data_IF_188044395072
#
_entry.id   IF_188044395072
#
_cell.length_a   1.000
_cell.length_b   1.000
_cell.length_c   1.000
_cell.angle_alpha   90.00
_cell.angle_beta   90.00
_cell.angle_gamma   90.00
#
_symmetry.space_group_name_H-M   'P 1'
#
loop_
_entity.id
_entity.type
_entity.pdbx_description
1 polymer ?
#
# COMPACT_ATOMS: atom_id res chain seq x y z
N UNK A 1 -22.25 13.19 -4.02
CA UNK A 1 -23.06 13.18 -2.70
C UNK A 1 -22.75 12.30 -1.93
N UNK A 2 -22.91 12.64 -0.43
CA UNK A 2 -22.23 11.86 0.32
C UNK A 2 -23.02 11.24 1.02
N UNK A 3 -22.75 9.72 0.74
CA UNK A 3 -23.46 8.56 1.18
C UNK A 3 -24.16 8.70 2.43
N UNK A 4 -25.61 8.17 2.59
CA UNK A 4 -25.95 8.22 4.50
C UNK A 4 -25.62 6.89 5.14
N UNK A 5 -25.46 7.17 6.58
CA UNK A 5 -25.30 6.30 6.88
C UNK A 5 -25.69 4.84 6.74
N UNK A 6 -26.35 4.54 6.17
CA UNK A 6 -27.47 2.99 5.87
C UNK A 6 -26.13 2.49 4.06
N UNK A 7 -25.73 3.58 3.63
CA UNK A 7 -25.43 3.26 2.38
C UNK A 7 -23.66 2.98 2.53
N UNK A 8 -23.53 3.49 3.82
CA UNK A 8 -21.89 3.24 4.21
C UNK A 8 -21.81 1.63 5.05
N UNK A 9 -22.83 2.06 5.79
CA UNK A 9 -22.55 0.32 6.40
C UNK A 9 -22.71 -1.04 5.61
N UNK A 10 -23.49 -0.92 4.50
CA UNK A 10 -23.80 -1.60 3.12
C UNK A 10 -22.12 -1.19 2.60
N UNK A 11 -21.47 -0.58 2.08
CA UNK A 11 -20.60 -0.35 1.49
C UNK A 11 -18.90 -0.88 2.51
N UNK A 12 -19.48 -1.10 3.45
CA UNK A 12 -18.48 -1.88 4.47
C UNK A 12 -18.01 -3.51 4.26
N UNK A 13 -19.45 -3.77 4.33
CA UNK A 13 -19.87 -5.73 4.11
C UNK A 13 -19.45 -5.03 3.03
N UNK A 14 -19.74 -4.76 1.73
CA UNK A 14 -19.03 -5.48 0.73
C UNK A 14 -17.57 -5.25 0.48
N UNK A 15 -17.16 -4.06 1.24
CA UNK A 15 -15.26 -3.95 0.74
C UNK A 15 -14.74 -5.38 1.92
N UNK A 16 -15.56 -5.40 3.08
CA UNK A 16 -15.24 -6.38 3.83
C UNK A 16 -15.01 -7.95 3.25
N UNK A 17 -16.01 -8.00 2.63
CA UNK A 17 -16.03 -9.39 1.62
C UNK A 17 -14.97 -9.28 0.34
N UNK A 18 -14.66 -8.01 -0.30
CA UNK A 18 -13.83 -8.21 -1.44
C UNK A 18 -12.46 -8.32 -1.17
N UNK A 19 -12.47 -7.62 0.29
CA UNK A 19 -11.15 -7.56 0.98
C UNK A 19 -10.39 -9.34 1.50
N UNK A 20 -11.64 -9.49 1.71
CA UNK A 20 -10.90 -11.24 2.26
C UNK A 20 -11.51 -12.47 0.43
N UNK A 21 -12.06 -11.88 0.15
CA UNK A 21 -12.42 -13.10 -1.33
C UNK A 21 -11.28 -12.96 -1.72
N UNK A 22 -10.41 -11.36 -1.93
CA UNK A 22 -8.56 -11.14 -2.67
C UNK A 22 -7.46 -11.70 -1.64
N UNK A 23 -7.83 -12.10 -0.82
CA UNK A 23 -6.79 -12.39 0.35
C UNK A 23 -6.28 -11.58 0.95
N UNK A 24 -6.63 -10.20 0.91
CA UNK A 24 -6.13 -8.70 1.65
C UNK A 24 -5.76 -8.69 3.00
N UNK A 25 -6.68 -10.02 3.74
CA UNK A 25 -7.14 -9.74 4.99
C UNK A 25 -7.33 -11.35 5.05
N UNK A 26 -6.98 -11.75 6.44
CA UNK A 26 -7.48 -13.29 6.78
C UNK A 26 -7.85 -13.06 8.40
N UNK A 27 -8.80 -13.80 9.20
CA UNK A 27 -9.04 -14.34 10.44
C UNK A 27 -10.28 -12.70 10.59
N UNK A 28 -9.70 -11.88 11.92
CA UNK A 28 -10.35 -10.57 12.20
C UNK A 28 -9.54 -9.48 11.82
N UNK A 29 -8.52 -9.24 11.46
CA UNK A 29 -7.48 -8.73 10.33
C UNK A 29 -8.49 -7.58 9.97
N UNK A 30 -7.72 -6.38 9.12
CA UNK A 30 -8.04 -5.26 8.35
C UNK A 30 -9.06 -4.54 9.63
N UNK A 31 -9.53 -2.90 9.02
CA UNK A 31 -10.41 -2.57 9.44
C UNK A 31 -11.16 -1.39 8.36
N UNK A 32 -11.93 -0.62 8.22
CA UNK A 32 -12.84 0.77 7.08
C UNK A 32 -13.15 0.98 8.44
N UNK A 33 -12.96 2.66 8.02
CA UNK A 33 -13.51 3.81 8.32
C UNK A 33 -14.02 4.84 7.57
N UNK A 34 -14.95 5.49 7.78
CA UNK A 34 -15.20 6.56 6.76
C UNK A 34 -16.00 7.67 7.64
N UNK A 35 -16.17 8.95 7.20
CA UNK A 35 -16.59 10.41 8.14
C UNK A 35 -18.13 10.23 7.58
N UNK A 36 -18.83 10.08 8.83
CA UNK A 36 -20.26 10.12 8.36
C UNK A 36 -20.82 11.65 8.43
N UNK A 37 -20.11 12.82 9.61
CA UNK A 37 -20.55 13.84 9.67
C UNK A 37 -19.20 14.65 10.15
N UNK A 38 -19.05 16.09 10.58
CA UNK A 38 -18.25 16.48 11.30
C UNK A 38 -18.53 15.51 12.57
N UNK A 39 -17.10 15.50 13.07
CA UNK A 39 -16.53 14.81 14.47
C UNK A 39 -17.35 13.74 14.50
N UNK A 40 -17.43 12.85 13.23
CA UNK A 40 -18.49 11.26 13.33
C UNK A 40 -18.23 10.76 12.35
N UNK A 41 -17.22 9.42 12.99
CA UNK A 41 -16.49 8.28 12.01
C UNK A 41 -17.50 7.30 12.32
N UNK A 42 -17.90 6.60 11.10
CA UNK A 42 -18.61 5.14 11.22
C UNK A 42 -16.94 4.17 10.90
N UNK A 43 -16.87 3.42 12.33
CA UNK A 43 -15.63 2.12 11.82
C UNK A 43 -16.14 0.51 12.22
N UNK A 44 -15.06 0.12 11.48
CA UNK A 44 -15.42 -1.64 11.64
C UNK A 44 -15.12 -1.52 13.39
N UNK A 45 -15.73 -3.19 14.05
CA UNK A 45 -15.61 -3.57 15.08
C UNK A 45 -14.24 -4.31 14.73
N UNK A 46 -13.50 -5.05 16.25
CA UNK A 46 -12.65 -5.29 16.79
C UNK A 46 -13.12 -6.81 17.10
N UNK A 47 -12.05 -7.74 16.64
CA UNK A 47 -12.28 -9.36 16.69
C UNK A 47 -13.36 -10.07 15.54
N UNK A 48 -13.91 -9.40 15.07
CA UNK A 48 -14.74 -9.64 13.68
C UNK A 48 -13.99 -10.14 12.71
N UNK A 49 -14.43 -11.43 11.51
CA UNK A 49 -14.16 -11.50 10.33
C UNK A 49 -14.76 -10.38 9.22
N UNK A 50 -13.72 -9.76 8.77
CA UNK A 50 -13.80 -8.63 7.42
C UNK A 50 -15.14 -9.21 6.77
N UNK A 51 -14.93 -10.20 6.12
CA UNK A 51 -15.55 -10.92 5.46
C UNK A 51 -17.17 -11.25 5.91
N UNK A 52 -17.63 -11.10 6.93
CA UNK A 52 -18.44 -11.98 7.46
C UNK A 52 -19.56 -11.03 8.27
N UNK A 53 -18.93 -9.56 7.89
CA UNK A 53 -19.52 -8.05 8.24
C UNK A 53 -21.11 -8.20 8.16
N UNK A 54 -21.77 -7.84 9.15
CA UNK A 54 -23.44 -7.61 8.78
C UNK A 54 -23.36 -5.67 8.67
N UNK A 55 -24.48 -4.54 8.50
CA UNK A 55 -24.58 -3.14 8.82
C UNK A 55 -24.70 -3.16 9.71
N UNK A 56 -24.98 -3.94 11.21
CA UNK A 56 -25.70 -3.56 11.91
C UNK A 56 -24.24 -3.63 13.08
N UNK A 57 -22.83 -4.42 12.88
CA UNK A 57 -21.90 -4.57 13.35
C UNK A 57 -21.36 -2.95 13.61
N UNK A 58 -21.26 -2.10 13.06
CA UNK A 58 -20.66 -0.75 12.63
C UNK A 58 -20.65 0.06 13.72
N UNK A 59 -19.68 0.50 14.31
CA UNK A 59 -19.70 1.79 15.44
C UNK A 59 -19.53 3.09 14.81
N UNK A 60 -19.95 3.83 15.83
CA UNK A 60 -19.70 5.43 15.56
C UNK A 60 -18.86 5.92 16.62
N UNK A 61 -18.09 6.53 16.41
CA UNK A 61 -17.13 6.92 17.15
C UNK A 61 -16.88 8.44 17.07
N UNK A 62 -16.52 9.65 18.26
CA UNK A 62 -16.44 10.72 17.86
C UNK A 62 -14.49 11.02 17.45
N UNK A 63 -13.72 12.09 17.47
CA UNK A 63 -12.77 12.70 17.49
C UNK A 63 -11.82 11.82 18.12
N UNK A 64 -12.32 11.89 19.43
CA UNK A 64 -11.51 11.16 20.86
C UNK A 64 -11.55 9.69 20.96
N UNK A 65 -12.37 9.34 19.71
CA UNK A 65 -12.55 7.58 19.83
C UNK A 65 -13.35 6.95 20.82
N UNK A 66 -14.33 7.70 21.84
CA UNK A 66 -15.04 7.46 22.17
C UNK A 66 -16.55 7.13 21.35
N UNK A 67 -16.88 5.71 21.67
CA UNK A 67 -18.24 4.74 21.02
C UNK A 67 -19.58 6.00 21.35
N UNK A 68 -20.12 6.82 19.81
CA UNK A 68 -21.11 7.74 20.45
C UNK A 68 -22.26 6.93 19.38
N UNK A 69 -22.37 6.01 18.57
CA UNK A 69 -23.91 5.61 17.75
C UNK A 69 -23.04 4.46 17.88
N UNK A 70 -24.11 3.94 16.52
CA UNK A 70 -24.19 1.93 16.92
C UNK A 70 -24.33 1.19 17.09
N UNK A 71 -25.32 1.46 18.33
CA UNK A 71 -26.26 0.65 19.16
C UNK A 71 -27.28 -0.48 18.42
N UNK A 72 -26.99 -0.21 17.68
CA UNK A 72 -28.42 -1.94 16.81
C UNK A 72 -27.59 -2.86 17.53
N UNK A 73 -28.52 -3.97 17.24
CA UNK A 73 -28.83 -5.15 17.71
C UNK A 73 -27.46 -5.56 18.64
N UNK A 74 -26.97 -6.36 18.11
CA UNK A 74 -25.98 -6.96 18.40
C UNK A 74 -24.26 -6.18 18.55
N UNK A 75 -24.53 -4.93 18.46
CA UNK A 75 -22.96 -3.83 18.23
C UNK A 75 -22.92 -3.44 19.49
N UNK A 76 -24.04 -3.63 20.67
CA UNK A 76 -24.06 -3.18 21.89
C UNK A 76 -23.11 -3.56 23.03
N UNK A 77 -22.01 -4.54 22.25
CA UNK A 77 -20.82 -4.90 23.20
C UNK A 77 -19.88 -5.46 22.24
N UNK A 78 -20.01 -4.87 21.22
CA UNK A 78 -18.70 -4.27 20.49
C UNK A 78 -17.52 -3.44 20.54
N UNK A 79 -16.69 -3.40 20.69
CA UNK A 79 -15.84 -2.73 20.76
C UNK A 79 -14.95 -1.98 19.25
N UNK A 80 -14.83 -0.95 19.01
CA UNK A 80 -13.98 -0.46 17.69
C UNK A 80 -12.60 -1.08 17.51
N UNK A 81 -12.06 -1.22 16.52
CA UNK A 81 -11.22 -1.62 15.88
C UNK A 81 -10.17 -1.32 17.17
N UNK A 82 -8.98 -2.19 17.71
CA UNK A 82 -7.47 -1.82 18.23
C UNK A 82 -6.60 -0.93 17.50
N UNK A 83 -7.03 -0.79 16.01
CA UNK A 83 -6.39 0.13 14.94
C UNK A 83 -6.83 1.55 15.20
N UNK A 84 -7.63 1.91 15.66
CA UNK A 84 -8.54 3.30 15.50
C UNK A 84 -7.75 4.42 15.70
N UNK A 85 -6.53 4.31 16.86
CA UNK A 85 -5.89 5.25 16.84
C UNK A 85 -4.99 5.95 15.29
N UNK A 86 -4.69 4.87 14.61
CA UNK A 86 -3.99 5.02 13.58
C UNK A 86 -5.30 5.58 12.30
N UNK A 87 -6.18 5.30 12.85
CA UNK A 87 -7.56 5.67 11.66
C UNK A 87 -7.59 7.58 12.54
N UNK A 88 -7.90 7.72 13.64
CA UNK A 88 -7.90 8.80 14.26
C UNK A 88 -6.83 9.87 13.71
N UNK A 89 -5.39 9.45 13.94
CA UNK A 89 -4.22 9.87 13.03
C UNK A 89 -4.20 10.53 11.79
N UNK A 90 -4.71 9.68 10.87
CA UNK A 90 -4.95 9.94 9.59
C UNK A 90 -5.96 10.81 9.29
N UNK A 91 -7.64 10.92 9.82
CA UNK A 91 -8.01 12.35 9.39
C UNK A 91 -7.79 13.44 10.44
N UNK A 92 -6.83 13.56 11.30
CA UNK A 92 -6.38 14.75 12.12
C UNK A 92 -5.58 15.59 10.99
N UNK A 93 -4.22 14.51 10.46
CA UNK A 93 -3.52 15.04 9.34
C UNK A 93 -3.88 14.80 7.90
N UNK A 94 -5.13 14.72 7.82
CA UNK A 94 -5.59 15.09 6.25
C UNK A 94 -7.30 15.31 6.79
N UNK A 95 -7.67 16.15 6.78
CA UNK A 95 -8.91 17.07 6.94
C UNK A 95 -10.26 16.69 4.96
N UNK A 96 -9.03 16.35 4.47
CA UNK A 96 -9.88 16.50 2.98
C UNK A 96 -10.35 14.74 2.60
N UNK A 97 -9.36 13.68 3.41
CA UNK A 97 -9.82 12.25 3.36
C UNK A 97 -11.18 12.19 4.04
N UNK A 98 -11.77 11.00 3.48
CA UNK A 98 -13.23 10.91 3.80
C UNK A 98 -13.70 9.48 4.40
N UNK A 99 -12.60 8.86 3.88
CA UNK A 99 -12.49 7.07 4.20
C UNK A 99 -10.82 6.68 4.59
N UNK A 100 -10.80 6.05 5.42
CA UNK A 100 -9.32 5.17 5.64
C UNK A 100 -9.58 3.07 5.44
N UNK A 101 -8.88 2.88 4.48
CA UNK A 101 -8.74 1.17 4.51
C UNK A 101 -7.61 0.55 5.17
N UNK A 102 -7.41 -0.20 6.30
CA UNK A 102 -6.13 -0.86 6.62
C UNK A 102 -6.29 -2.20 6.25
N UNK A 103 -5.44 -3.00 5.70
CA UNK A 103 -5.45 -4.28 5.19
C UNK A 103 -3.85 -5.24 5.14
N UNK A 104 -3.66 -6.36 5.24
CA UNK A 104 -2.73 -6.82 5.25
C UNK A 104 -2.15 -8.20 4.06
N UNK A 105 -2.11 -7.52 2.64
CA UNK A 105 -2.25 -7.92 1.65
C UNK A 105 -0.55 -8.31 1.56
N UNK A 106 -0.88 -9.78 1.15
CA UNK A 106 0.36 -10.80 1.50
C UNK A 106 1.66 -10.59 0.34
N UNK A 107 1.42 -9.92 -0.65
CA UNK A 107 2.96 -9.30 -1.67
C UNK A 107 3.49 -8.39 -1.02
N UNK A 108 2.69 -7.21 -1.02
CA UNK A 108 2.87 -5.98 -0.01
C UNK A 108 3.92 -6.46 1.24
N UNK A 109 3.50 -7.02 1.92
CA UNK A 109 4.12 -7.68 3.57
C UNK A 109 5.27 -8.27 3.33
N UNK A 110 5.09 -9.00 1.98
CA UNK A 110 6.38 -10.30 1.76
C UNK A 110 7.53 -9.04 1.06
N UNK A 111 7.33 -7.89 0.73
CA UNK A 111 8.60 -7.13 0.07
C UNK A 111 8.47 -6.17 1.36
N UNK A 112 7.76 -5.84 1.82
CA UNK A 112 8.56 -5.15 3.45
C UNK A 112 9.01 -5.85 4.03
N UNK A 113 9.07 -6.48 4.50
CA UNK A 113 10.13 -7.20 5.26
C UNK A 113 11.00 -8.10 4.46
N UNK A 114 11.28 -7.94 2.51
CA UNK A 114 12.73 -7.94 1.79
C UNK A 114 13.40 -7.18 2.01
N UNK A 115 13.11 -5.50 2.49
CA UNK A 115 13.25 -4.72 2.17
C UNK A 115 13.32 -4.00 0.65
N UNK A 116 12.32 -4.52 -0.11
CA UNK A 116 12.17 -4.59 -1.69
C UNK A 116 11.25 -2.37 -1.35
N UNK A 117 11.82 -1.58 -1.91
CA UNK A 117 11.02 -0.51 -1.94
C UNK A 117 9.51 -0.10 -2.90
N UNK A 118 8.85 0.13 -2.32
CA UNK A 118 7.41 0.05 -3.03
C UNK A 118 7.16 1.53 -3.57
N UNK A 119 8.61 2.30 -3.55
CA UNK A 119 8.58 4.01 -4.41
C UNK A 119 8.87 3.87 -6.25
N UNK A 120 9.16 2.55 -6.56
CA UNK A 120 9.57 2.42 -7.95
C UNK A 120 8.36 3.03 -9.14
N UNK A 121 8.49 4.02 -10.03
CA UNK A 121 7.50 4.34 -10.85
C UNK A 121 7.41 2.93 -12.38
N UNK A 122 6.64 2.32 -11.70
CA UNK A 122 6.60 1.21 -12.35
C UNK A 122 5.28 1.31 -13.53
N UNK A 123 4.06 1.33 -12.90
CA UNK A 123 2.97 1.08 -13.47
C UNK A 123 2.37 2.47 -13.35
N UNK A 124 1.88 3.40 -14.61
CA UNK A 124 1.60 4.86 -14.48
C UNK A 124 0.26 4.89 -13.95
N UNK A 125 -0.81 4.43 -13.52
CA UNK A 125 -2.18 3.57 -12.72
C UNK A 125 -1.66 3.63 -11.59
N UNK A 126 -0.47 3.33 -10.77
CA UNK A 126 0.53 3.74 -9.65
C UNK A 126 0.45 5.19 -8.98
N UNK A 127 0.88 5.66 -10.05
CA UNK A 127 1.92 6.86 -10.01
C UNK A 127 0.03 8.27 -10.24
N UNK A 128 -0.73 7.79 -10.62
CA UNK A 128 -1.48 8.13 -11.20
C UNK A 128 -2.41 8.34 -10.01
N UNK A 129 -2.93 7.21 -9.44
CA UNK A 129 -4.02 7.06 -8.62
C UNK A 129 -3.19 7.11 -6.83
N UNK A 130 -2.48 6.70 -6.46
CA UNK A 130 -1.65 6.83 -5.11
C UNK A 130 -0.26 7.45 -5.07
N UNK A 131 0.27 8.31 -6.10
CA UNK A 131 1.36 9.23 -5.93
C UNK A 131 2.62 7.82 -5.53
N UNK A 132 3.56 8.05 -4.72
CA UNK A 132 4.63 7.62 -4.13
C UNK A 132 4.04 6.38 -2.84
N UNK A 133 4.44 5.22 -3.14
CA UNK A 133 4.51 4.43 -1.95
C UNK A 133 5.37 4.46 -0.51
N UNK A 134 5.28 5.35 0.39
CA UNK A 134 6.53 5.14 1.10
C UNK A 134 6.10 4.08 2.19
N UNK A 135 7.63 3.22 2.47
CA UNK A 135 7.48 2.27 3.68
C UNK A 135 7.83 2.76 5.15
N UNK A 136 6.55 2.73 6.32
CA UNK A 136 6.72 3.43 7.63
C UNK A 136 8.06 2.87 8.37
N UNK A 137 9.18 3.28 9.33
CA UNK A 137 9.70 2.53 10.46
C UNK A 137 8.55 1.43 10.86
N UNK A 138 9.38 0.37 11.16
CA UNK A 138 8.68 -0.68 12.04
C UNK A 138 7.99 -0.09 13.12
N UNK A 139 6.55 -0.19 13.53
CA UNK A 139 5.92 0.08 14.97
C UNK A 139 5.50 -0.99 15.36
N UNK A 140 5.15 -0.92 16.42
CA UNK A 140 3.71 -2.22 17.42
C UNK A 140 2.53 -2.02 17.11
N UNK A 141 1.92 -2.49 15.93
CA UNK A 141 0.30 -2.33 15.89
C UNK A 141 0.00 -1.72 17.15
N UNK A 142 -1.76 -1.40 16.85
CA UNK A 142 -2.30 -0.76 17.80
C UNK A 142 -1.74 -0.10 19.06
N UNK A 143 -0.11 0.52 18.80
CA UNK A 143 0.18 1.11 19.74
C UNK A 143 0.18 2.83 19.26
N UNK A 144 1.41 3.25 20.22
CA UNK A 144 0.92 5.19 20.01
C UNK A 144 2.58 5.48 19.16
N UNK A 145 3.64 3.83 18.89
CA UNK A 145 4.54 3.86 18.18
C UNK A 145 4.09 3.90 16.65
N UNK A 146 2.77 2.86 16.21
CA UNK A 146 2.29 2.94 15.26
C UNK A 146 1.26 4.41 14.42
N UNK A 147 1.01 5.41 15.64
CA UNK A 147 0.42 6.27 15.01
C UNK A 147 1.60 7.78 15.21
N UNK A 148 2.96 7.43 15.48
CA UNK A 148 3.80 8.38 15.44
C UNK A 148 4.76 8.11 13.77
N UNK A 149 4.45 6.73 13.67
CA UNK A 149 5.05 6.44 12.28
C UNK A 149 4.79 6.68 10.98
N UNK A 150 3.15 6.59 11.34
CA UNK A 150 2.48 6.88 9.54
C UNK A 150 2.55 9.00 10.21
N UNK A 151 2.53 9.50 10.74
CA UNK A 151 1.75 11.32 11.23
C UNK A 151 2.27 11.93 10.20
N UNK A 152 4.21 11.99 9.82
CA UNK A 152 4.12 12.76 8.42
C UNK A 152 4.35 12.46 7.06
N UNK A 153 4.21 10.73 6.91
CA UNK A 153 3.66 10.35 6.10
C UNK A 153 2.32 10.53 5.09
N UNK A 154 1.81 10.24 6.29
CA UNK A 154 0.14 10.55 5.83
C UNK A 154 -0.09 11.81 5.23
N UNK A 155 0.61 12.60 5.36
CA UNK A 155 -0.33 14.28 5.33
C UNK A 155 0.14 14.57 3.69
N UNK A 156 0.98 14.37 2.84
CA UNK A 156 1.30 14.06 1.10
C UNK A 156 1.02 12.55 0.46
N UNK A 157 0.98 11.39 1.36
CA UNK A 157 0.51 10.38 0.40
C UNK A 157 -0.97 9.83 0.70
N UNK A 158 -1.38 8.50 -0.07
CA UNK A 158 -2.37 8.44 -0.48
C UNK A 158 -2.80 6.55 -0.08
N UNK A 159 -1.45 6.15 0.07
CA UNK A 159 -1.31 4.66 0.47
C UNK A 159 -0.07 5.00 1.28
N UNK A 160 0.43 3.88 2.40
CA UNK A 160 1.54 3.58 3.02
C UNK A 160 1.59 2.15 3.28
N UNK A 161 2.60 1.82 2.94
CA UNK A 161 2.92 0.42 3.30
C UNK A 161 3.68 0.65 4.86
N UNK A 162 3.11 -0.29 5.86
CA UNK A 162 3.13 -0.44 7.13
C UNK A 162 4.12 -1.42 7.59
N UNK A 163 5.83 -1.37 7.41
CA UNK A 163 6.76 -2.15 7.61
C UNK A 163 6.58 -3.50 8.70
N UNK A 164 6.22 -4.52 7.56
CA UNK A 164 6.10 -5.80 8.83
C UNK A 164 4.71 -6.17 9.03
N UNK A 165 3.60 -5.18 8.59
CA UNK A 165 2.23 -5.41 9.36
C UNK A 165 1.23 -5.38 8.19
N UNK A 166 1.38 -4.22 7.37
CA UNK A 166 0.64 -4.50 6.29
C UNK A 166 0.60 -2.93 5.30
N UNK A 167 -0.67 -2.74 5.13
CA UNK A 167 -1.41 -1.06 4.22
C UNK A 167 -2.16 -0.36 5.04
N UNK A 168 -1.85 0.96 4.20
CA UNK A 168 -3.42 2.08 4.85
C UNK A 168 -2.99 2.61 4.02
N UNK A 169 -4.70 2.84 3.58
CA UNK A 169 -4.91 3.56 2.26
C UNK A 169 -6.33 4.40 2.56
N UNK A 170 -6.27 5.92 1.88
CA UNK A 170 -7.20 6.70 2.36
C UNK A 170 -7.56 7.22 0.83
N UNK A 171 -9.23 8.06 1.01
CA UNK A 171 -9.50 8.56 -0.24
C UNK A 171 -10.92 8.89 -0.11
N UNK A 172 -11.49 9.63 -0.99
CA UNK A 172 -12.58 10.58 -0.90
C UNK A 172 -14.35 9.63 -0.54
N UNK A 173 -13.55 8.57 -0.72
CA UNK A 173 -14.86 7.05 0.09
C UNK A 173 -14.40 5.89 0.07
N UNK A 174 -15.20 5.27 0.99
CA UNK A 174 -14.58 3.95 1.22
C UNK A 174 -14.06 2.84 0.04
N UNK A 175 -14.55 3.37 -0.88
CA UNK A 175 -14.16 2.82 -1.92
C UNK A 175 -13.22 3.00 -2.82
N UNK A 176 -12.88 3.97 -2.92
CA UNK A 176 -11.51 4.85 -3.38
C UNK A 176 -10.20 4.23 -2.91
N UNK A 177 -10.96 4.65 -1.25
CA UNK A 177 -9.60 3.80 -0.40
C UNK A 177 -9.42 2.16 -0.72
N UNK A 178 -9.88 1.21 -0.66
CA UNK A 178 -10.32 -0.08 -1.44
C UNK A 178 -10.10 -0.17 -2.82
N UNK A 179 -10.13 0.88 -3.71
CA UNK A 179 -9.26 0.86 -5.25
C UNK A 179 -7.87 0.75 -5.23
N UNK A 180 -7.36 1.92 -3.90
CA UNK A 180 -6.13 2.28 -3.92
C UNK A 180 -5.90 0.83 -3.14
N UNK A 181 -5.95 -0.03 -2.23
CA UNK A 181 -5.22 -0.90 -1.88
C UNK A 181 -5.07 -1.86 -2.52
N UNK A 182 -5.73 -2.26 -3.77
CA UNK A 182 -6.24 -3.10 -4.51
C UNK A 182 -5.04 -2.35 -6.01
N UNK A 183 -4.90 -1.26 -6.33
CA UNK A 183 -3.72 -0.96 -7.19
C UNK A 183 -2.32 -1.02 -6.15
N UNK A 184 -2.02 -0.68 -4.90
CA UNK A 184 -1.33 -1.38 -4.31
C UNK A 184 -0.75 -2.46 -4.11
N UNK A 185 -1.14 -3.60 -3.71
CA UNK A 185 -1.30 -4.35 -3.97
C UNK A 185 -0.94 -5.51 -5.31
N UNK A 186 -1.31 -4.93 -6.25
CA UNK A 186 -0.93 -5.15 -7.98
C UNK A 186 0.83 -4.72 -8.01
N UNK A 187 1.05 -3.74 -7.67
CA UNK A 187 1.94 -2.90 -7.64
C UNK A 187 3.03 -3.83 -7.15
N UNK A 188 2.76 -3.92 -6.14
CA UNK A 188 3.69 -5.31 -5.31
C UNK A 188 4.05 -6.50 -5.52
N UNK A 189 2.58 -6.98 -6.54
CA UNK A 189 2.97 -8.01 -7.32
C UNK A 189 3.75 -8.02 -7.96
N UNK A 190 3.82 -6.87 -9.29
CA UNK A 190 4.31 -6.64 -10.52
C UNK A 190 6.38 -6.48 -10.13
N UNK A 191 6.47 -5.66 -8.60
CA UNK A 191 7.58 -5.70 -8.23
C UNK A 191 7.88 -6.71 -7.65
N UNK A 192 7.39 -7.93 -7.58
CA UNK A 192 7.74 -8.85 -6.92
C UNK A 192 8.19 -9.94 -8.21
N UNK A 193 7.00 -10.33 -9.22
CA UNK A 193 7.90 -10.84 -10.71
C UNK A 193 8.99 -10.34 -11.02
N UNK A 194 9.12 -8.63 -10.97
CA UNK A 194 10.19 -8.75 -11.65
C UNK A 194 11.34 -8.52 -11.21
N UNK A 195 11.28 -8.81 -9.83
CA UNK A 195 12.30 -9.20 -8.89
C UNK A 195 12.56 -10.68 -9.03
N UNK A 196 11.85 -11.53 -9.36
CA UNK A 196 12.42 -12.79 -9.56
C UNK A 196 12.69 -12.51 -11.00
N UNK A 197 12.40 -12.48 -12.07
CA UNK A 197 13.33 -12.05 -12.98
C UNK A 197 14.52 -11.26 -13.42
N UNK A 198 15.22 -10.40 -11.60
CA UNK A 198 15.97 -9.74 -11.89
C UNK A 198 16.39 -8.48 -12.57
N UNK A 199 14.81 -7.88 -13.15
CA UNK A 199 14.82 -6.83 -13.79
C UNK A 199 14.56 -5.58 -12.48
N UNK A 200 15.00 -4.65 -12.91
CA UNK A 200 14.32 -3.64 -12.61
C UNK A 200 14.32 -2.10 -13.73
N UNK A 201 13.49 -1.48 -14.17
CA UNK A 201 13.09 -1.04 -15.21
C UNK A 201 11.67 0.22 -14.79
N UNK A 202 12.48 0.96 -13.68
CA UNK A 202 11.23 2.20 -13.55
C UNK A 202 10.91 2.80 -14.94
N UNK A 203 9.95 3.43 -14.95
CA UNK A 203 9.40 4.71 -16.02
C UNK A 203 10.36 5.79 -16.56
N UNK A 204 10.79 6.24 -17.14
CA UNK A 204 11.96 7.26 -17.82
C UNK A 204 11.06 8.44 -16.50
N UNK A 205 11.94 9.51 -16.12
CA UNK A 205 11.32 10.66 -15.06
C UNK A 205 10.75 12.10 -16.20
N UNK A 206 10.83 12.10 -17.22
CA UNK A 206 9.78 12.74 -18.21
C UNK A 206 8.29 12.01 -18.42
N UNK A 207 8.25 10.67 -18.13
CA UNK A 207 7.04 10.21 -18.39
C UNK A 207 6.29 10.22 -16.97
N UNK A 208 7.12 10.17 -15.31
CA UNK A 208 6.39 10.34 -14.40
C UNK A 208 6.02 12.06 -14.19
N UNK A 209 6.99 13.00 -15.31
CA UNK A 209 6.01 13.92 -14.93
C UNK A 209 5.02 14.44 -15.35
N UNK A 210 4.77 13.26 -16.29
CA UNK A 210 3.89 13.64 -17.49
C UNK A 210 2.14 13.21 -16.63
N UNK A 211 2.59 12.33 -16.12
CA UNK A 211 1.55 11.35 -15.11
C UNK A 211 1.52 12.29 -13.53
N UNK A 212 2.35 12.55 -13.31
CA UNK A 212 2.07 13.69 -12.00
C UNK A 212 1.18 15.07 -12.49
N UNK A 213 1.59 15.55 -13.60
CA UNK A 213 0.47 16.32 -14.42
C UNK A 213 -0.50 15.75 -14.21
N UNK A 214 -1.04 14.69 -14.81
CA UNK A 214 -2.19 14.44 -14.84
C UNK A 214 -3.04 14.27 -13.51
N UNK A 215 -2.33 13.29 -12.82
CA UNK A 215 -2.52 13.29 -11.07
C UNK A 215 -3.31 14.99 -10.75
N UNK A 216 -2.07 15.94 -10.79
CA UNK A 216 -2.54 17.70 -10.40
C UNK A 216 -4.30 18.06 -11.23
N UNK A 217 -4.32 17.81 -12.16
CA UNK A 217 -5.37 17.93 -12.69
C UNK A 217 -6.58 17.13 -12.36
N UNK A 218 -6.45 15.79 -11.80
CA UNK A 218 -7.52 15.31 -10.90
C UNK A 218 -7.63 15.37 -9.85
N UNK A 219 -6.91 16.55 -9.70
CA UNK A 219 -7.55 17.11 -8.17
C UNK A 219 -6.89 15.70 -6.81
N UNK A 220 -5.89 14.90 -7.39
CA UNK A 220 -5.29 14.03 -6.64
C UNK A 220 -3.51 14.54 -5.90
N UNK A 221 -3.06 15.86 -6.21
CA UNK A 221 -1.94 15.78 -6.20
C UNK A 221 -1.69 16.63 -4.75
N UNK A 222 -0.69 16.38 -3.80
CA UNK A 222 -0.25 17.38 -2.66
C UNK A 222 1.13 18.07 -2.58
N UNK A 223 1.06 19.20 -2.01
CA UNK A 223 2.09 20.43 -2.24
C UNK A 223 3.44 19.93 -2.45
N UNK A 224 3.77 18.57 -1.52
CA UNK A 224 5.21 18.41 -1.25
C UNK A 224 5.75 17.04 -2.73
N UNK A 225 4.75 16.82 -3.07
CA UNK A 225 4.39 15.17 -3.60
C UNK A 225 5.40 15.27 -4.72
N UNK A 226 5.86 16.62 -5.70
CA UNK A 226 7.06 16.20 -6.45
C UNK A 226 8.12 16.37 -5.88
N UNK A 227 8.68 16.96 -5.24
CA UNK A 227 9.92 17.15 -4.58
C UNK A 227 10.15 15.84 -3.99
N UNK A 228 9.60 14.57 -3.52
CA UNK A 228 9.92 13.32 -3.15
C UNK A 228 9.95 12.62 -4.56
N UNK A 229 9.55 12.95 -5.55
CA UNK A 229 10.23 12.61 -7.28
C UNK A 229 11.22 12.45 -7.67
N UNK A 230 12.42 11.49 -7.64
CA UNK A 230 13.78 11.87 -8.24
C UNK A 230 13.94 11.87 -9.33
N UNK A 231 13.32 12.96 -10.08
CA UNK A 231 13.96 13.77 -11.48
C UNK A 231 15.04 12.85 -12.49
N UNK A 232 16.09 11.78 -12.23
CA UNK A 232 17.04 11.56 -12.80
C UNK A 232 16.63 10.03 -12.96
N UNK A 233 16.37 9.67 -11.75
CA UNK A 233 16.39 7.97 -12.09
C UNK A 233 14.56 7.52 -12.37
N UNK A 234 13.56 8.19 -11.68
CA UNK A 234 12.56 7.87 -11.77
C UNK A 234 12.22 7.10 -10.56
N UNK A 235 12.95 7.13 -9.43
CA UNK A 235 12.52 6.01 -7.85
C UNK A 235 12.90 6.90 -6.69
N UNK A 236 12.04 7.10 -5.88
CA UNK A 236 11.81 7.77 -4.62
C UNK A 236 13.02 7.58 -3.95
N UNK A 237 13.97 8.47 -3.50
CA UNK A 237 15.08 8.71 -2.26
C UNK A 237 15.22 10.13 -2.21
N UNK A 238 15.63 10.32 -0.32
CA UNK A 238 16.05 11.83 -0.29
C UNK A 238 17.26 12.10 -0.67
N UNK A 239 17.19 13.73 -0.97
CA UNK A 239 18.44 13.95 -2.06
C UNK A 239 19.78 13.65 -1.46
N UNK A 240 19.89 13.38 -0.54
CA UNK A 240 21.01 12.90 0.30
C UNK A 240 21.57 11.46 0.48
N UNK A 241 21.08 10.42 -0.58
CA UNK A 241 21.12 9.28 -0.79
C UNK A 241 21.47 8.93 -1.98
N UNK A 242 23.00 8.20 -2.00
CA UNK A 242 23.74 7.79 -3.13
C UNK A 242 22.35 7.29 -4.04
N UNK A 243 22.39 7.40 -5.21
CA UNK A 243 21.73 6.82 -6.69
C UNK A 243 22.13 5.36 -6.60
N UNK A 244 21.63 4.48 -5.75
CA UNK A 244 21.98 3.19 -5.91
C UNK A 244 21.27 2.88 -7.42
N UNK A 245 22.61 2.44 -8.09
CA UNK A 245 22.58 1.69 -9.47
C UNK A 245 21.47 0.82 -9.30
N UNK A 246 21.17 0.10 -10.32
CA UNK A 246 19.78 -0.66 -10.78
C UNK A 246 20.15 -2.07 -9.77
N UNK A 247 19.67 -2.53 -8.86
CA UNK A 247 20.41 -3.47 -7.65
C UNK A 247 20.40 -5.16 -8.70
N UNK A 248 21.28 -5.15 -9.09
CA UNK A 248 21.82 -7.04 -9.58
C UNK A 248 21.27 -7.64 -8.38
N UNK A 249 20.35 -8.10 -8.12
CA UNK A 249 20.16 -9.11 -7.44
C UNK A 249 20.43 -10.55 -7.90
N UNK A 250 21.65 -10.87 -8.21
CA UNK A 250 22.64 -11.69 -8.63
C UNK A 250 24.17 -11.80 -8.52
N UNK A 251 24.80 -10.95 -7.80
CA UNK A 251 26.34 -10.74 -7.44
C UNK A 251 26.80 -11.38 -6.34
N UNK A 252 27.59 -12.22 -6.20
CA UNK A 252 28.27 -12.69 -5.06
C UNK A 252 29.27 -11.40 -4.54
N UNK A 253 28.99 -10.73 -3.43
CA UNK A 253 29.78 -9.83 -2.74
C UNK A 253 31.63 -10.18 -3.06
N UNK A 254 32.13 -8.74 -3.38
CA UNK A 254 33.58 -8.76 -3.48
C UNK A 254 33.59 -7.47 -3.80
N UNK A 255 34.49 -7.18 -2.57
CA UNK A 255 34.98 -5.63 -1.96
C UNK A 255 35.53 -5.02 -3.15
N UNK A 256 34.88 -3.18 -3.03
CA UNK A 256 35.49 -2.53 -4.08
C UNK A 256 37.23 -1.98 -4.00
N UNK A 257 37.60 -2.06 -5.09
CA UNK A 257 39.12 -1.72 -5.34
C UNK A 257 38.78 -0.52 -6.06
N UNK A 258 39.82 0.75 -6.16
CA UNK A 258 39.72 2.03 -6.59
C UNK A 258 38.97 1.75 -8.00
N UNK A 259 38.70 2.83 -8.67
CA UNK A 259 39.14 4.13 -9.69
C UNK A 259 38.69 2.96 -11.05
N UNK A 260 37.74 3.43 -11.72
CA UNK A 260 37.31 4.01 -13.29
C UNK A 260 35.85 4.47 -13.73
N UNK A 261 35.87 5.60 -14.54
CA UNK A 261 34.95 6.16 -14.75
C UNK A 261 33.72 5.56 -16.17
N UNK A 262 33.06 5.13 -16.17
CA UNK A 262 32.24 4.23 -17.03
C UNK A 262 31.10 4.70 -17.56
N UNK A 263 31.01 4.93 -19.15
CA UNK A 263 30.23 5.60 -19.81
C UNK A 263 29.07 4.60 -19.02
N UNK A 264 27.54 5.46 -19.32
CA UNK A 264 26.38 4.93 -19.03
C UNK A 264 25.79 4.23 -20.37
N UNK A 265 26.17 3.08 -20.57
CA UNK A 265 24.81 2.70 -21.65
C UNK A 265 23.74 1.21 -20.98
N UNK A 266 22.66 2.04 -20.83
CA UNK A 266 21.57 0.94 -20.32
C UNK A 266 21.04 0.18 -21.61
N UNK A 267 21.04 -1.24 -20.90
CA UNK A 267 21.32 -2.46 -21.99
C UNK A 267 19.84 -2.67 -21.63
N UNK A 268 19.32 -2.22 -22.86
CA UNK A 268 17.60 -3.24 -22.99
C UNK A 268 18.26 -4.19 -24.06
N UNK A 269 17.82 -4.95 -22.76
CA UNK A 269 17.32 -6.69 -22.92
C UNK A 269 16.87 -6.73 -24.05
N UNK A 270 17.22 -7.65 -24.84
CA UNK A 270 16.65 -7.82 -26.36
C UNK A 270 15.48 -8.56 -25.97
N UNK A 271 15.06 -9.03 -26.65
CA UNK A 271 13.25 -10.01 -26.65
C UNK A 271 13.63 -11.44 -26.48
N UNK A 272 15.02 -11.77 -26.78
CA UNK A 272 15.54 -13.19 -26.73
C UNK A 272 16.28 -13.35 -25.33
N UNK A 273 16.80 -12.31 -24.41
CA UNK A 273 17.61 -12.45 -23.17
C UNK A 273 15.76 -12.82 -22.09
N UNK A 274 15.50 -11.50 -22.23
CA UNK A 274 14.29 -11.74 -21.39
C UNK A 274 13.31 -13.28 -21.75
N UNK A 275 13.33 -13.34 -22.71
CA UNK A 275 12.49 -15.12 -22.64
C UNK A 275 13.60 -16.11 -22.13
N UNK A 276 14.81 -16.01 -21.99
CA UNK A 276 15.74 -16.69 -21.50
C UNK A 276 15.42 -16.43 -19.53
N UNK A 277 15.76 -15.67 -19.27
CA UNK A 277 16.00 -15.39 -18.23
C UNK A 277 14.05 -15.50 -17.42
N UNK A 278 13.12 -15.46 -18.22
CA UNK A 278 11.86 -16.11 -17.89
C UNK A 278 11.80 -17.68 -17.54
N UNK A 279 12.19 -17.94 -18.71
CA UNK A 279 12.34 -19.69 -18.38
C UNK A 279 13.18 -20.06 -17.65
N UNK A 280 14.49 -19.52 -17.05
CA UNK A 280 15.26 -19.68 -15.33
C UNK A 280 15.01 -19.73 -14.81
N UNK A 281 13.86 -18.18 -14.52
CA UNK A 281 13.07 -18.28 -13.30
C UNK A 281 11.85 -19.29 -12.88
N UNK A 282 11.05 -19.76 -14.17
CA UNK A 282 10.44 -20.58 -14.69
C UNK A 282 10.60 -21.99 -13.64
N UNK A 283 12.25 -21.88 -14.17
CA UNK A 283 12.55 -23.44 -13.96
C UNK A 283 13.01 -23.56 -12.47
N UNK A 284 13.99 -22.65 -12.15
CA UNK A 284 14.05 -22.31 -10.23
C UNK A 284 12.95 -22.90 -9.97
N UNK A 285 11.61 -21.83 -9.94
CA UNK A 285 10.91 -21.82 -9.49
C UNK A 285 10.04 -23.07 -9.48
N UNK A 286 9.93 -23.71 -10.57
CA UNK A 286 9.13 -25.47 -10.62
C UNK A 286 10.26 -26.47 -10.03
N UNK A 287 11.59 -26.10 -9.67
CA UNK A 287 12.49 -27.22 -9.17
C UNK A 287 12.32 -26.95 -7.41
N UNK A 288 11.97 -25.29 -7.18
CA UNK A 288 11.57 -25.40 -5.61
C UNK A 288 10.08 -25.96 -5.33
N UNK A 289 9.41 -25.78 -5.86
CA UNK A 289 8.23 -26.52 -6.27
C UNK A 289 8.36 -27.88 -5.68
N UNK A 290 9.06 -28.62 -6.54
CA UNK A 290 8.80 -30.18 -6.48
C UNK A 290 9.42 -30.70 -5.60
N UNK A 291 10.40 -30.05 -5.35
CA UNK A 291 11.56 -30.48 -3.89
C UNK A 291 10.83 -30.16 -2.40
N UNK A 292 9.68 -29.14 -2.46
CA UNK A 292 8.90 -29.17 -1.64
C UNK A 292 7.54 -29.91 -1.19
N UNK A 293 7.61 -30.67 -1.99
CA UNK A 293 6.22 -32.01 -2.50
C UNK A 293 5.47 -31.32 -2.95
N UNK A 294 5.11 -29.96 -3.48
CA UNK A 294 4.03 -29.78 -3.69
C UNK A 294 3.43 -30.26 -4.84
N UNK A 295 2.21 -31.51 -4.92
CA UNK A 295 1.56 -32.19 -6.03
C UNK A 295 0.81 -30.91 -6.84
N UNK A 296 0.18 -30.90 -8.02
CA UNK A 296 -0.45 -30.47 -8.87
C UNK A 296 -1.80 -29.38 -8.16
N UNK A 297 -1.89 -28.17 -8.02
CA UNK A 297 -3.11 -27.45 -8.39
C UNK A 297 -3.97 -27.67 -9.64
#
# INVERSE_FOLDING_TARGET
MRKSEPQLREMFVKIGRLMYEKGFICSSDGNISARLAPNRLLITPSGLHKGMLEPEHMLVVDDAGNVIGGRYGRSHTLKPTSELPMHLEAYRQRPDIQAVVHAHPPITVALSIAGVPMADCLLPEVIVSLGIIPTTAYATPSSEENVRAIRELIRSHDGLVLQRHGSLTVGDSPMQAFMRLETLEQNARIGFMLAQLGVRNPLPANEVEKLLRQREKMGLSHATERQEFCQVCGSCHPATETHLPAMRLGGTASTPSQGQAVSTVTPSLNSGELRDLVAQVVQKTLVLWESKGYTHM
#
